data_IF_563552160376
#
_entry.id   IF_563552160376
#
_cell.length_a   1.000
_cell.length_b   1.000
_cell.length_c   1.000
_cell.angle_alpha   90.00
_cell.angle_beta   90.00
_cell.angle_gamma   90.00
#
_symmetry.space_group_name_H-M   'P 1'
#
loop_
_entity.id
_entity.type
_entity.pdbx_description
1 polymer ?
#
# COMPACT_ATOMS: atom_id res chain seq x y z
N UNK A 1 -28.61 40.84 36.40
CA UNK A 1 -29.34 39.43 36.84
C UNK A 1 -29.48 38.96 35.12
N UNK A 2 -29.81 39.45 34.22
CA UNK A 2 -29.78 39.31 32.84
C UNK A 2 -29.11 38.73 32.36
N UNK A 3 -27.53 39.03 32.49
CA UNK A 3 -26.48 38.33 32.33
C UNK A 3 -26.52 36.85 32.97
N UNK A 4 -26.47 36.59 34.31
CA UNK A 4 -26.43 35.61 35.00
C UNK A 4 -27.39 34.52 34.17
N UNK A 5 -28.32 34.78 33.66
CA UNK A 5 -29.54 34.25 33.25
C UNK A 5 -29.23 33.62 31.81
N UNK A 6 -28.58 34.72 30.99
CA UNK A 6 -28.31 33.97 30.15
C UNK A 6 -26.70 33.19 29.89
N UNK A 7 -25.58 33.40 30.41
CA UNK A 7 -24.79 32.39 30.82
C UNK A 7 -25.11 31.08 31.69
N UNK A 8 -26.06 31.28 32.19
CA UNK A 8 -26.81 30.07 32.86
C UNK A 8 -28.29 28.74 31.97
N UNK A 9 -28.20 30.13 31.03
CA UNK A 9 -29.06 29.40 29.87
C UNK A 9 -28.11 28.78 28.87
N UNK A 10 -27.22 29.09 28.88
CA UNK A 10 -25.66 28.75 27.24
C UNK A 10 -25.29 26.97 27.81
N UNK A 11 -25.19 27.31 29.61
CA UNK A 11 -24.29 26.44 30.38
C UNK A 11 -25.10 25.18 29.95
N UNK A 12 -26.71 25.75 30.39
CA UNK A 12 -27.65 24.06 30.65
C UNK A 12 -27.69 23.69 29.30
N UNK A 13 -27.81 24.54 28.24
CA UNK A 13 -27.97 23.74 26.72
C UNK A 13 -26.69 23.35 26.17
N UNK A 14 -25.33 24.07 26.71
CA UNK A 14 -24.33 22.97 26.27
C UNK A 14 -24.09 21.54 27.15
N UNK A 15 -24.79 21.47 28.36
CA UNK A 15 -24.82 20.27 29.35
C UNK A 15 -25.82 19.65 28.70
N UNK A 16 -27.21 19.59 28.41
CA UNK A 16 -27.83 19.24 27.83
C UNK A 16 -27.22 18.57 26.09
N UNK A 17 -26.35 19.18 25.29
CA UNK A 17 -25.98 19.09 23.83
C UNK A 17 -24.62 17.87 24.41
N UNK A 18 -24.22 18.14 24.93
CA UNK A 18 -23.02 16.77 25.68
C UNK A 18 -23.81 15.49 26.28
N UNK A 19 -24.93 16.07 27.35
CA UNK A 19 -25.35 14.63 27.72
C UNK A 19 -26.09 13.94 26.59
N UNK A 20 -26.79 14.57 25.50
CA UNK A 20 -27.58 13.67 24.29
C UNK A 20 -26.32 13.20 23.51
N UNK A 21 -25.00 13.32 23.22
CA UNK A 21 -23.70 12.61 22.89
C UNK A 21 -23.54 11.57 23.17
N UNK A 22 -24.18 10.94 24.78
CA UNK A 22 -23.85 9.58 25.47
C UNK A 22 -25.01 8.70 25.31
N UNK A 23 -26.29 9.58 24.71
CA UNK A 23 -27.43 8.32 24.49
C UNK A 23 -27.63 7.30 23.66
N UNK A 24 -28.48 6.39 23.78
CA UNK A 24 -28.79 5.66 22.28
C UNK A 24 -29.18 6.44 20.80
N UNK A 25 -29.58 7.45 21.47
CA UNK A 25 -29.42 8.52 20.06
C UNK A 25 -28.32 8.68 19.34
N UNK A 26 -26.88 8.81 19.74
CA UNK A 26 -25.48 8.91 18.97
C UNK A 26 -25.05 7.36 19.26
N UNK A 27 -25.79 6.49 19.33
CA UNK A 27 -25.14 5.32 18.98
C UNK A 27 -24.97 4.79 17.90
N UNK A 28 -23.69 3.62 17.63
CA UNK A 28 -23.60 3.03 15.71
C UNK A 28 -24.02 2.51 15.61
N UNK A 29 -25.40 2.89 15.04
CA UNK A 29 -26.06 1.49 13.97
C UNK A 29 -25.41 1.28 12.62
N UNK A 30 -24.52 2.12 11.86
CA UNK A 30 -23.94 2.26 10.84
C UNK A 30 -21.81 2.03 10.61
N UNK A 31 -21.63 1.34 10.18
CA UNK A 31 -20.24 1.24 10.26
C UNK A 31 -19.98 0.96 8.55
N UNK A 32 -19.28 2.25 8.22
CA UNK A 32 -19.00 2.15 6.96
C UNK A 32 -17.53 2.04 7.00
N UNK A 33 -16.92 1.08 5.64
CA UNK A 33 -15.37 0.97 5.46
C UNK A 33 -15.27 1.46 3.97
N UNK A 34 -14.26 2.49 4.34
CA UNK A 34 -13.67 3.72 2.45
C UNK A 34 -12.34 3.11 2.49
N UNK A 35 -11.99 3.64 1.69
CA UNK A 35 -10.56 2.89 0.59
C UNK A 35 -10.30 1.27 0.77
N UNK A 36 -10.99 0.36 1.10
CA UNK A 36 -10.92 -0.89 1.03
C UNK A 36 -11.22 -0.92 -0.85
N UNK A 37 -10.00 -2.41 -1.08
CA UNK A 37 -10.34 -2.66 -2.75
C UNK A 37 -10.14 -4.16 -2.99
N UNK A 38 -8.65 -4.38 -1.90
CA UNK A 38 -8.46 -5.88 -1.75
C UNK A 38 -9.01 -6.37 -0.75
N UNK A 39 -9.00 -5.25 0.40
CA UNK A 39 -9.60 -6.50 1.70
C UNK A 39 -11.12 -6.34 1.15
N UNK A 40 -11.85 -7.42 1.69
CA UNK A 40 -13.42 -7.19 2.38
C UNK A 40 -13.73 -6.09 3.05
N UNK A 41 -14.51 -5.01 2.53
CA UNK A 41 -14.88 -4.32 3.71
C UNK A 41 -16.36 -5.02 4.70
N UNK A 42 -16.77 -5.78 4.19
CA UNK A 42 -18.10 -6.40 4.48
C UNK A 42 -16.84 -8.16 5.91
N UNK A 43 -15.96 -8.19 6.22
CA UNK A 43 -15.24 -8.94 6.91
C UNK A 43 -14.91 -7.60 7.97
N UNK A 44 -14.33 -6.75 7.27
CA UNK A 44 -14.12 -5.61 8.79
C UNK A 44 -15.04 -5.14 9.57
N UNK A 45 -16.27 -5.11 8.67
CA UNK A 45 -17.66 -4.52 9.41
C UNK A 45 -18.10 -5.37 10.31
N UNK A 46 -17.90 -7.30 10.38
CA UNK A 46 -18.22 -7.94 10.82
C UNK A 46 -17.30 -7.96 12.20
N UNK A 47 -15.94 -7.69 11.65
CA UNK A 47 -14.82 -7.89 12.79
C UNK A 47 -15.17 -6.53 14.09
N UNK A 48 -16.03 -5.22 13.31
CA UNK A 48 -15.89 -4.43 14.03
C UNK A 48 -17.63 -4.15 14.44
N UNK A 49 -18.22 -5.58 14.86
CA UNK A 49 -19.41 -5.46 15.22
C UNK A 49 -19.78 -5.14 16.05
N UNK A 50 -18.79 -5.70 17.45
CA UNK A 50 -18.92 -5.08 18.34
C UNK A 50 -19.21 -3.32 18.93
N UNK A 51 -18.48 -2.56 17.90
CA UNK A 51 -19.33 -1.30 18.03
C UNK A 51 -20.33 -1.03 18.13
N UNK A 52 -21.38 -1.50 17.48
CA UNK A 52 -22.60 -1.41 17.08
C UNK A 52 -23.27 -0.87 18.54
N UNK A 53 -24.20 -0.24 18.57
CA UNK A 53 -24.88 0.43 19.97
C UNK A 53 -24.08 0.75 21.29
N UNK A 54 -22.60 1.10 20.53
CA UNK A 54 -22.12 1.70 21.65
C UNK A 54 -22.08 3.70 20.85
N UNK A 55 -22.37 4.34 22.42
CA UNK A 55 -22.09 6.13 21.64
C UNK A 55 -21.36 6.46 20.91
N UNK A 56 -21.21 6.97 19.85
CA UNK A 56 -20.39 7.67 19.20
C UNK A 56 -18.64 8.12 19.82
N UNK A 57 -18.90 8.84 20.78
CA UNK A 57 -17.68 8.91 21.85
C UNK A 57 -17.21 8.54 22.67
N UNK A 58 -18.00 6.96 22.99
CA UNK A 58 -17.36 5.90 23.37
C UNK A 58 -17.02 4.87 22.93
N UNK A 59 -16.91 4.66 21.40
CA UNK A 59 -16.40 3.63 20.80
C UNK A 59 -14.94 3.03 21.14
N UNK A 60 -14.38 2.29 21.33
CA UNK A 60 -13.27 1.52 21.75
C UNK A 60 -12.22 1.61 20.36
N UNK A 61 -11.28 2.52 20.56
CA UNK A 61 -10.46 2.65 19.57
C UNK A 61 -9.34 1.47 19.68
N UNK A 62 -9.47 0.37 20.97
CA UNK A 62 -8.30 -0.23 20.89
C UNK A 62 -9.04 -1.71 20.51
N UNK A 63 -10.24 -1.82 20.52
CA UNK A 63 -10.80 -2.81 20.15
C UNK A 63 -10.70 -2.90 18.36
N UNK A 64 -10.81 -1.76 17.61
CA UNK A 64 -10.79 -1.25 16.33
C UNK A 64 -9.46 -1.64 16.07
N UNK A 65 -8.47 -1.25 16.84
CA UNK A 65 -7.31 -1.59 16.79
C UNK A 65 -6.21 -3.02 16.20
N UNK A 66 -7.48 -3.74 17.29
CA UNK A 66 -7.07 -4.86 17.45
C UNK A 66 -7.51 -5.79 16.29
N UNK A 67 -9.22 -5.50 15.89
CA UNK A 67 -9.35 -6.13 14.93
C UNK A 67 -8.83 -5.80 13.49
N UNK A 68 -8.22 -4.49 13.24
CA UNK A 68 -7.63 -4.11 12.03
C UNK A 68 -6.17 -4.60 11.88
N UNK A 69 -5.40 -4.69 12.65
CA UNK A 69 -4.43 -5.52 13.02
C UNK A 69 -4.15 -6.54 12.18
N UNK A 70 -5.28 -7.10 12.75
CA UNK A 70 -4.95 -8.85 11.92
C UNK A 70 -5.20 -9.20 10.01
N UNK A 71 -5.19 -7.49 9.38
CA UNK A 71 -5.02 -7.54 7.99
C UNK A 71 -3.83 -6.76 7.64
N UNK A 72 -3.02 -7.72 7.33
CA UNK A 72 -1.47 -7.32 6.67
C UNK A 72 -2.17 -6.62 5.78
N UNK A 73 -2.53 -6.46 4.89
CA UNK A 73 -2.95 -5.75 3.57
C UNK A 73 -3.28 -3.92 4.22
N UNK A 74 -3.90 -3.39 5.27
CA UNK A 74 -3.54 -2.30 5.64
C UNK A 74 -2.48 -1.29 6.27
N UNK A 75 -2.30 -0.65 5.65
CA UNK A 75 -0.99 0.10 6.10
C UNK A 75 -1.51 0.86 6.94
N UNK A 76 -2.37 1.64 7.04
CA UNK A 76 -2.85 3.06 7.89
C UNK A 76 -4.76 3.03 8.08
N UNK A 77 -4.92 3.39 9.12
CA UNK A 77 -6.50 4.28 8.88
C UNK A 77 -6.56 4.86 9.88
N UNK A 78 -7.55 5.68 9.79
CA UNK A 78 -8.67 6.79 10.56
C UNK A 78 -9.83 6.42 10.76
N UNK A 79 -10.34 6.79 12.25
CA UNK A 79 -11.87 6.59 12.75
C UNK A 79 -12.30 7.93 12.60
N UNK A 80 -13.27 8.39 11.93
CA UNK A 80 -14.71 9.23 11.95
C UNK A 80 -15.80 9.10 12.29
N UNK A 81 -16.30 9.47 13.57
CA UNK A 81 -17.54 9.56 13.85
C UNK A 81 -18.54 10.63 13.16
N UNK A 82 -19.35 9.72 12.44
CA UNK A 82 -20.12 10.56 11.69
C UNK A 82 -21.61 10.78 12.58
N UNK A 83 -21.91 11.78 13.27
CA UNK A 83 -23.72 12.02 13.77
C UNK A 83 -24.27 12.00 12.53
N UNK A 84 -26.03 11.13 12.97
CA UNK A 84 -25.89 11.10 14.42
C UNK A 84 -25.48 9.54 15.04
N UNK A 85 -25.28 8.31 13.88
CA UNK A 85 -24.86 7.14 14.56
C UNK A 85 -24.03 6.38 13.26
N UNK A 86 -23.35 7.18 12.60
CA UNK A 86 -22.17 6.06 11.47
C UNK A 86 -21.35 6.17 12.32
N UNK A 87 -20.08 5.05 12.53
CA UNK A 87 -18.49 5.02 12.39
C UNK A 87 -18.17 5.09 11.17
N UNK A 88 -17.12 5.43 10.68
CA UNK A 88 -16.35 5.78 9.48
C UNK A 88 -15.23 5.04 9.60
N UNK A 89 -14.74 4.29 8.78
CA UNK A 89 -13.15 3.56 9.02
C UNK A 89 -12.53 3.27 7.54
N UNK A 90 -11.53 4.62 7.69
CA UNK A 90 -11.26 4.71 6.58
C UNK A 90 -9.87 4.66 6.19
N UNK A 91 -9.65 3.41 5.57
CA UNK A 91 -8.30 2.46 5.38
C UNK A 91 -7.25 2.75 4.21
N UNK A 92 -5.81 2.81 4.52
CA UNK A 92 -5.29 2.91 3.33
C UNK A 92 -4.36 2.05 3.14
N UNK A 93 -4.70 0.84 2.04
CA UNK A 93 -4.15 -0.44 1.71
C UNK A 93 -2.41 0.07 1.20
N UNK A 94 -1.97 -1.26 1.76
CA UNK A 94 -0.63 -1.61 1.39
C UNK A 94 -0.85 -2.15 -0.40
N UNK A 95 0.33 -1.45 -0.91
CA UNK A 95 0.57 -1.98 -2.28
C UNK A 95 1.08 -3.10 -2.67
N UNK A 96 1.49 -4.20 -3.19
CA UNK A 96 2.57 -4.78 -3.54
C UNK A 96 3.11 -4.63 -4.36
N UNK A 97 5.10 -5.13 -4.41
CA UNK A 97 5.97 -4.24 -5.16
C UNK A 97 6.20 -5.86 -5.48
N UNK A 98 6.22 -6.63 -5.04
CA UNK A 98 7.32 -7.67 -5.94
C UNK A 98 7.01 -9.35 -5.21
N UNK A 99 7.28 -10.21 -5.12
CA UNK A 99 7.62 -11.55 -4.39
C UNK A 99 9.29 -11.72 -4.18
N UNK A 100 9.17 -12.32 -2.89
CA UNK A 100 10.59 -12.67 -2.24
C UNK A 100 10.10 -13.86 -1.82
N UNK A 101 11.25 -15.04 -1.87
CA UNK A 101 11.19 -16.45 -1.52
C UNK A 101 12.47 -17.25 -0.77
N UNK A 102 12.44 -17.66 0.27
CA UNK A 102 13.09 -18.56 1.34
C UNK A 102 13.52 -19.98 0.44
N UNK A 103 12.79 -20.24 -0.50
CA UNK A 103 13.04 -21.67 -1.13
C UNK A 103 11.73 -22.54 -0.51
N UNK A 104 10.99 -22.10 0.17
CA UNK A 104 9.73 -23.17 0.41
C UNK A 104 8.26 -22.36 0.44
N UNK A 105 8.23 -21.35 -0.27
CA UNK A 105 7.20 -20.57 -0.35
C UNK A 105 7.48 -19.06 -0.95
N UNK A 106 6.40 -18.14 -1.82
CA UNK A 106 6.52 -17.20 -2.11
C UNK A 106 5.83 -16.04 -1.54
N UNK A 107 6.53 -15.25 -0.73
CA UNK A 107 5.85 -13.78 -0.01
C UNK A 107 5.23 -13.26 -1.21
N UNK A 108 4.56 -12.42 -1.02
CA UNK A 108 3.92 -11.04 -1.79
C UNK A 108 4.50 -9.84 -0.65
N UNK A 109 5.22 -8.72 -0.81
CA UNK A 109 5.91 -7.67 -0.34
C UNK A 109 5.33 -6.53 -0.54
N UNK A 110 5.45 -5.71 0.25
CA UNK A 110 5.31 -4.22 -0.05
C UNK A 110 6.60 -3.84 -0.12
N UNK A 111 6.57 -2.31 -0.43
CA UNK A 111 8.20 -1.42 -0.33
C UNK A 111 8.76 -1.38 0.78
N UNK A 112 8.00 -1.78 2.35
CA UNK A 112 8.72 -1.41 3.21
C UNK A 112 8.60 -3.48 3.79
N UNK A 113 8.79 -4.12 2.68
CA UNK A 113 9.34 -5.47 2.75
C UNK A 113 8.01 -5.92 3.68
N UNK A 114 7.29 -5.74 4.33
CA UNK A 114 5.72 -6.35 4.74
C UNK A 114 4.97 -7.29 4.27
N UNK A 115 5.48 -8.92 4.68
CA UNK A 115 4.41 -9.80 4.08
C UNK A 115 3.01 -9.95 3.96
N UNK A 116 2.50 -9.55 2.75
CA UNK A 116 0.49 -9.39 2.40
C UNK A 116 0.20 -10.82 2.55
N UNK A 117 0.64 -11.50 1.59
CA UNK A 117 0.28 -13.33 1.71
C UNK A 117 1.55 -13.64 1.18
N UNK A 118 1.49 -14.95 1.76
CA UNK A 118 1.77 -15.74 1.36
C UNK A 118 2.03 -17.17 0.56
N UNK A 119 2.25 -17.78 -0.63
CA UNK A 119 1.90 -18.97 -1.19
C UNK A 119 3.18 -19.77 -2.05
N UNK A 120 2.67 -21.12 -1.85
CA UNK A 120 3.65 -22.42 -1.89
C UNK A 120 4.02 -22.16 -3.63
N UNK A 121 3.05 -21.56 -4.36
CA UNK A 121 3.23 -21.39 -5.85
C UNK A 121 3.16 -20.32 -6.04
N UNK A 122 4.30 -19.79 -6.85
CA UNK A 122 4.82 -18.40 -7.14
C UNK A 122 3.35 -17.62 -8.64
N UNK A 123 2.68 -16.45 -7.51
CA UNK A 123 1.51 -16.20 -8.07
C UNK A 123 1.95 -14.98 -9.18
N UNK A 124 1.19 -15.29 -10.02
CA UNK A 124 1.27 -14.61 -11.05
C UNK A 124 0.94 -12.84 -11.09
N UNK A 125 1.51 -12.03 -12.25
CA UNK A 125 2.00 -10.60 -12.32
C UNK A 125 2.74 -9.54 -11.50
N UNK A 126 3.47 -10.32 -10.52
CA UNK A 126 4.82 -10.13 -9.69
C UNK A 126 5.83 -10.28 -9.70
N UNK A 127 7.01 -9.50 -10.33
CA UNK A 127 7.97 -9.60 -10.26
C UNK A 127 8.73 -10.50 -9.11
N UNK A 128 10.01 -11.35 -8.91
CA UNK A 128 10.63 -12.10 -8.19
C UNK A 128 12.13 -11.06 -7.83
N UNK A 129 11.70 -10.55 -6.37
CA UNK A 129 12.83 -9.74 -5.69
C UNK A 129 13.99 -10.63 -5.18
N UNK A 130 15.44 -10.85 -5.93
CA UNK A 130 16.49 -11.27 -5.75
C UNK A 130 17.33 -10.22 -5.46
N UNK A 131 18.07 -10.17 -4.16
CA UNK A 131 18.86 -9.49 -3.42
C UNK A 131 19.65 -10.44 -2.29
N UNK A 132 20.54 -9.58 -1.58
CA UNK A 132 21.29 -10.20 -0.97
C UNK A 132 21.02 -9.76 0.57
N UNK A 133 20.72 -10.22 1.78
CA UNK A 133 20.20 -10.09 3.19
C UNK A 133 18.53 -10.40 3.09
N UNK A 134 18.12 -9.63 4.00
CA UNK A 134 16.41 -10.06 4.16
C UNK A 134 15.86 -8.62 3.81
N UNK A 135 14.33 -8.28 3.75
CA UNK A 135 13.67 -7.66 3.58
C UNK A 135 14.19 -6.03 4.21
N UNK A 136 14.81 -6.01 4.84
CA UNK A 136 15.32 -4.89 5.47
C UNK A 136 16.71 -4.11 4.95
N UNK A 137 17.36 -4.73 3.79
CA UNK A 137 18.34 -4.87 3.36
C UNK A 137 18.47 -3.42 2.22
N UNK A 138 19.59 -2.83 1.96
CA UNK A 138 19.68 -1.99 0.89
C UNK A 138 19.38 -2.69 -0.16
N UNK A 139 19.69 -4.14 -0.67
CA UNK A 139 18.97 -4.15 -2.39
C UNK A 139 18.18 -4.35 -2.06
N UNK A 140 17.01 -5.28 -0.90
CA UNK A 140 15.72 -4.98 -0.68
C UNK A 140 15.12 -3.71 -1.31
N UNK A 141 15.76 -2.32 -0.69
CA UNK A 141 15.23 -1.30 -0.78
C UNK A 141 15.11 -0.45 -2.16
N UNK A 142 16.69 -1.24 -3.15
CA UNK A 142 16.97 -0.53 -3.72
C UNK A 142 16.02 -1.40 -4.69
N UNK A 143 15.83 -2.68 -4.97
CA UNK A 143 14.83 -3.39 -6.10
C UNK A 143 13.79 -2.68 -6.09
N UNK A 144 12.99 -2.47 -4.67
CA UNK A 144 11.61 -2.51 -3.72
C UNK A 144 11.21 -0.60 -4.87
N UNK A 145 12.73 0.20 -4.58
CA UNK A 145 12.50 1.59 -5.11
C UNK A 145 12.40 1.60 -6.58
N UNK A 146 12.76 0.70 -7.30
CA UNK A 146 13.37 0.58 -9.02
C UNK A 146 11.45 0.21 -9.11
N UNK A 147 11.19 -1.13 -8.81
CA UNK A 147 9.50 -1.50 -9.06
C UNK A 147 8.75 -0.60 -9.14
N UNK A 148 8.87 0.45 -7.87
CA UNK A 148 7.62 0.96 -7.43
C UNK A 148 7.85 2.38 -8.68
N UNK A 149 9.07 2.45 -9.43
CA UNK A 149 9.05 3.84 -10.24
C UNK A 149 8.51 3.72 -11.56
N UNK A 150 7.95 1.99 -11.97
CA UNK A 150 7.89 1.88 -13.01
C UNK A 150 6.48 2.45 -13.12
N UNK A 151 6.45 2.73 -14.49
CA UNK A 151 5.01 2.33 -15.17
C UNK A 151 3.95 1.25 -15.25
N UNK A 152 3.08 1.24 -15.12
CA UNK A 152 2.05 -0.27 -14.51
C UNK A 152 2.46 -1.73 -16.11
N UNK A 153 2.18 -0.12 -17.14
CA UNK A 153 2.55 -1.23 -18.11
C UNK A 153 3.89 -1.92 -18.93
N UNK A 154 5.09 -1.40 -18.04
CA UNK A 154 6.71 -2.02 -17.64
C UNK A 154 6.49 -2.97 -17.01
N UNK A 155 5.69 -2.71 -15.87
CA UNK A 155 6.14 -3.43 -14.36
C UNK A 155 5.61 -4.90 -14.23
N UNK A 156 4.54 -4.75 -15.38
CA UNK A 156 3.59 -6.08 -15.87
C UNK A 156 4.44 -6.93 -16.80
N UNK A 157 5.53 -6.49 -17.29
CA UNK A 157 6.94 -7.26 -18.18
C UNK A 157 7.73 -7.66 -17.29
N UNK A 158 7.64 -7.35 -16.51
CA UNK A 158 8.90 -7.42 -15.59
C UNK A 158 8.96 -8.91 -14.97
N UNK A 159 9.62 -9.70 -15.29
CA UNK A 159 10.02 -11.17 -14.70
C UNK A 159 10.52 -11.07 -13.37
N UNK A 160 11.40 -10.71 -13.50
CA UNK A 160 12.77 -10.52 -11.70
C UNK A 160 13.28 -9.37 -12.11
N UNK A 161 13.95 -8.72 -10.66
CA UNK A 161 14.46 -7.94 -10.92
C UNK A 161 15.90 -7.83 -9.30
N UNK A 162 17.22 -7.91 -9.80
CA UNK A 162 18.20 -8.49 -9.00
C UNK A 162 18.51 -6.82 -8.36
N UNK A 163 18.72 -7.21 -7.35
CA UNK A 163 19.59 -5.92 -6.71
C UNK A 163 20.96 -6.75 -5.66
N UNK A 164 22.12 -6.52 -6.68
CA UNK A 164 23.83 -7.11 -5.98
C UNK A 164 24.14 -5.97 -5.06
N UNK A 165 23.57 -4.80 -5.30
CA UNK A 165 24.04 -3.45 -4.48
C UNK A 165 22.77 -2.40 -4.68
N UNK A 166 23.24 -1.41 -4.00
CA UNK A 166 22.11 -0.18 -3.77
C UNK A 166 22.25 0.56 -5.09
N UNK A 167 23.24 0.20 -6.24
CA UNK A 167 23.39 0.55 -7.42
C UNK A 167 23.75 0.05 -8.62
N UNK A 168 23.26 -1.65 -7.97
CA UNK A 168 24.04 -2.79 -9.51
C UNK A 168 22.28 -3.08 -9.51
N UNK A 169 21.09 -2.11 -9.82
CA UNK A 169 19.64 -2.76 -10.36
C UNK A 169 19.79 -3.49 -11.45
N UNK A 170 19.18 -4.50 -12.17
CA UNK A 170 18.98 -5.22 -13.56
C UNK A 170 17.67 -5.75 -12.72
N UNK A 171 16.87 -5.73 -14.08
CA UNK A 171 15.69 -6.29 -14.77
C UNK A 171 15.64 -7.21 -15.24
N UNK A 172 15.02 -8.02 -15.63
CA UNK A 172 14.79 -9.01 -17.17
C UNK A 172 13.07 -9.27 -16.57
N UNK A 173 12.81 -9.25 -18.37
CA UNK A 173 11.46 -9.34 -18.99
C UNK A 173 11.36 -10.27 -19.58
N UNK A 174 9.91 -10.80 -18.75
CA UNK A 174 8.73 -12.23 -18.62
C UNK A 174 9.30 -12.67 -19.95
N UNK A 175 8.86 -12.72 -21.33
CA UNK A 175 8.79 -12.80 -22.81
C UNK A 175 9.80 -13.16 -23.06
N UNK A 176 10.52 -12.23 -23.17
CA UNK A 176 11.78 -12.07 -24.01
C UNK A 176 12.76 -12.02 -23.54
N UNK A 177 12.94 -12.16 -22.06
CA UNK A 177 14.18 -12.75 -21.28
C UNK A 177 15.29 -11.51 -21.42
N UNK A 178 14.78 -10.20 -21.99
CA UNK A 178 15.54 -8.56 -22.17
C UNK A 178 16.02 -8.60 -21.07
N UNK A 179 17.68 -8.27 -20.85
CA UNK A 179 17.83 -7.65 -19.82
C UNK A 179 17.55 -5.88 -19.78
N UNK A 180 17.50 -5.24 -18.34
CA UNK A 180 18.06 -3.77 -18.24
C UNK A 180 18.88 -3.98 -17.01
N UNK A 181 19.46 -3.09 -17.59
CA UNK A 181 20.22 -2.24 -16.47
C UNK A 181 20.05 -1.21 -16.09
N UNK A 182 19.57 -1.02 -15.01
CA UNK A 182 18.77 0.15 -14.40
C UNK A 182 19.87 1.00 -13.48
N UNK A 183 20.89 0.04 -12.68
CA UNK A 183 21.80 0.74 -12.09
C UNK A 183 21.43 1.50 -10.95
N UNK A 184 21.71 2.48 -10.07
CA UNK A 184 20.75 2.98 -8.68
C UNK A 184 19.43 3.40 -8.81
N UNK A 185 19.03 3.61 -7.69
CA UNK A 185 17.37 3.96 -7.79
C UNK A 185 17.09 5.53 -8.03
N UNK A 186 18.52 6.43 -8.44
CA UNK A 186 18.39 7.87 -8.22
C UNK A 186 17.87 8.08 -9.71
N UNK A 187 17.22 8.94 -10.07
CA UNK A 187 16.65 9.77 -11.19
C UNK A 187 15.59 8.28 -11.94
N UNK A 188 15.25 7.37 -11.14
CA UNK A 188 14.27 6.33 -11.74
C UNK A 188 12.92 6.69 -12.62
N UNK A 189 12.18 7.62 -11.84
CA UNK A 189 11.08 8.65 -13.19
C UNK A 189 11.84 8.80 -14.51
N UNK A 190 13.00 9.49 -14.52
CA UNK A 190 13.49 9.40 -16.08
C UNK A 190 13.79 8.38 -16.77
N UNK A 191 14.57 7.62 -15.95
CA UNK A 191 14.95 6.04 -16.40
C UNK A 191 13.77 5.53 -17.19
N UNK A 192 12.57 5.39 -15.90
CA UNK A 192 11.39 5.10 -16.70
C UNK A 192 11.07 5.24 -17.87
N UNK A 193 10.75 6.68 -18.03
CA UNK A 193 10.17 7.71 -19.27
C UNK A 193 11.14 6.55 -20.92
N UNK A 194 12.52 6.82 -20.28
CA UNK A 194 13.53 6.59 -21.16
C UNK A 194 13.27 4.59 -21.60
N UNK A 195 12.98 4.10 -21.12
CA UNK A 195 12.82 2.72 -20.45
C UNK A 195 11.32 2.54 -21.88
N UNK A 196 10.97 2.88 -21.56
CA UNK A 196 9.40 2.86 -22.12
C UNK A 196 9.41 3.54 -23.31
N UNK A 197 10.11 4.56 -23.79
CA UNK A 197 10.40 5.10 -24.94
C UNK A 197 11.61 4.10 -25.72
N UNK A 198 12.48 3.23 -25.53
CA UNK A 198 13.05 2.22 -25.82
C UNK A 198 12.51 1.71 -26.54
N UNK A 199 11.32 0.62 -25.55
CA UNK A 199 10.46 0.06 -25.30
C UNK A 199 9.49 -0.54 -26.92
N UNK A 200 9.21 1.02 -26.65
CA UNK A 200 7.85 1.33 -28.07
C UNK A 200 8.74 1.47 -29.23
N UNK A 201 10.07 1.87 -29.28
CA UNK A 201 10.93 1.62 -30.42
C UNK A 201 11.17 0.57 -31.07
N UNK A 202 11.93 -0.20 -29.87
CA UNK A 202 12.82 -1.65 -30.04
C UNK A 202 12.25 -2.43 -29.30
N UNK A 203 11.14 -3.00 -29.99
CA UNK A 203 10.70 -4.11 -28.95
C UNK A 203 11.56 -5.23 -27.85
N UNK A 204 11.22 -5.84 -27.22
CA UNK A 204 12.19 -6.73 -25.84
C UNK A 204 12.24 -7.83 -27.09
N UNK A 205 11.63 -8.35 -27.85
CA UNK A 205 11.90 -9.21 -28.26
C UNK A 205 12.97 -9.37 -29.67
N UNK A 206 13.84 -8.06 -29.96
CA UNK A 206 14.50 -7.71 -30.54
C UNK A 206 15.76 -7.42 -29.83
N UNK A 207 15.86 -7.05 -28.72
CA UNK A 207 16.89 -6.68 -27.89
C UNK A 207 17.28 -7.59 -27.28
N UNK A 208 18.49 -8.25 -26.67
CA UNK A 208 19.05 -8.69 -25.23
C UNK A 208 19.48 -8.07 -24.50
N UNK A 209 19.88 -6.44 -24.11
CA UNK A 209 20.12 -5.50 -23.64
C UNK A 209 19.36 -4.21 -23.31
N UNK A 210 18.77 -3.53 -22.52
CA UNK A 210 18.43 -1.88 -22.58
C UNK A 210 19.56 -1.25 -21.46
N UNK A 211 19.99 -0.52 -21.82
CA UNK A 211 20.80 0.27 -20.04
C UNK A 211 20.21 1.58 -20.55
N UNK A 212 19.89 2.11 -19.02
CA UNK A 212 19.09 2.88 -18.60
C UNK A 212 19.76 3.40 -17.57
N UNK A 213 20.99 3.13 -17.11
CA UNK A 213 21.77 3.63 -16.18
C UNK A 213 21.74 4.72 -15.84
N UNK A 214 21.93 5.70 -17.18
CA UNK A 214 22.07 7.13 -17.17
C UNK A 214 20.82 7.35 -17.91
N UNK A 215 19.95 8.59 -17.75
CA UNK A 215 18.61 8.49 -18.60
C UNK A 215 18.77 9.47 -19.50
N UNK A 216 20.30 10.35 -19.64
CA UNK A 216 21.08 11.07 -20.57
C UNK A 216 21.36 10.13 -21.34
N UNK A 217 22.32 8.77 -21.89
CA UNK A 217 22.84 8.48 -22.48
C UNK A 217 22.27 7.09 -22.30
N UNK A 218 21.34 6.72 -23.11
CA UNK A 218 20.63 5.15 -23.17
C UNK A 218 21.49 4.23 -24.49
N UNK A 219 21.71 3.15 -23.76
CA UNK A 219 22.43 2.04 -24.98
C UNK A 219 21.30 0.91 -25.13
N UNK A 220 20.85 0.15 -26.18
CA UNK A 220 20.72 -0.82 -26.76
C UNK A 220 21.78 -1.86 -27.09
N UNK A 221 21.58 -2.90 -26.66
CA UNK A 221 22.07 -4.62 -27.63
C UNK A 221 21.61 -4.91 -28.26
N UNK A 222 21.10 -5.31 -29.53
CA UNK A 222 20.18 -5.66 -30.74
C UNK A 222 20.97 -7.49 -30.30
N UNK A 223 19.72 -8.13 -30.54
CA UNK A 223 19.93 -9.98 -30.77
C UNK A 223 20.83 -10.26 -32.04
#
# INVERSE_FOLDING_TARGET
VIWIASVGGVLALAAACVGAAYTPLMAVRDIQVEGARLVSSDLIVRDLAGQQGTPLPLVDQSAIKAALVAYPLIQSYSVESRPPSTLVIRIVERRPVGLITDGEAFDLVDVAGVVLSSSPERPDGYPLMVFDGDSGSSGFAAAAGVLRSLPPEVLATVDEVTATTVDDVTLTLAESGAVVTWGSAEDSAAKAVALQTLMARYPPESVARYDVSSPDSVVIDPR
#
